data_IF_139322516591
#
_entry.id   IF_139322516591
#
_cell.length_a   1.000
_cell.length_b   1.000
_cell.length_c   1.000
_cell.angle_alpha   90.00
_cell.angle_beta   90.00
_cell.angle_gamma   90.00
#
_symmetry.space_group_name_H-M   'P 1'
#
loop_
_entity.id
_entity.type
_entity.pdbx_description
1 polymer ?
#
# COMPACT_ATOMS: atom_id res chain seq x y z
N UNK A 1 12.98 0.37 33.30
CA UNK A 1 11.81 1.23 32.44
C UNK A 1 11.42 -0.22 31.51
N UNK A 2 10.31 -0.35 31.32
CA UNK A 2 9.81 -0.98 30.15
C UNK A 2 9.88 -0.43 28.87
N UNK A 3 10.07 -1.30 28.10
CA UNK A 3 10.16 -0.64 26.54
C UNK A 3 8.66 -0.49 25.84
N UNK A 4 8.66 0.91 25.34
CA UNK A 4 7.63 0.92 24.42
C UNK A 4 6.99 -0.31 23.57
N UNK A 5 5.54 -0.22 23.53
CA UNK A 5 5.39 -1.13 22.41
C UNK A 5 5.31 -1.03 21.17
N UNK A 6 4.65 -1.84 20.27
CA UNK A 6 5.23 -1.62 18.87
C UNK A 6 3.85 -0.65 18.16
N UNK A 7 2.47 -0.35 18.48
CA UNK A 7 2.54 0.19 18.31
C UNK A 7 2.58 1.94 18.80
N UNK A 8 3.35 2.09 19.63
CA UNK A 8 3.94 3.29 20.23
C UNK A 8 4.80 4.00 18.97
N UNK A 9 5.90 2.82 18.26
CA UNK A 9 6.70 2.95 17.78
C UNK A 9 6.09 3.59 16.27
N UNK A 10 5.17 2.22 16.21
CA UNK A 10 4.17 3.06 14.31
C UNK A 10 3.58 4.25 14.01
N UNK A 11 2.81 4.56 15.44
CA UNK A 11 2.38 5.84 16.20
C UNK A 11 3.39 6.95 15.89
N UNK A 12 4.98 7.09 16.48
CA UNK A 12 6.08 7.75 16.05
C UNK A 12 6.51 8.07 14.41
N UNK A 13 6.39 7.02 14.40
CA UNK A 13 6.34 7.13 12.49
C UNK A 13 5.96 7.37 11.43
N UNK A 14 4.14 7.69 11.56
CA UNK A 14 3.31 8.07 11.64
C UNK A 14 3.22 9.31 12.00
N UNK A 15 3.73 9.98 12.26
CA UNK A 15 3.24 11.14 12.95
C UNK A 15 2.47 11.50 14.17
N UNK A 16 1.96 10.33 14.51
CA UNK A 16 0.28 10.37 15.09
C UNK A 16 0.63 10.78 16.66
N UNK A 17 2.02 10.71 17.42
CA UNK A 17 2.01 11.02 18.50
C UNK A 17 2.11 12.86 18.70
N UNK A 18 1.31 12.95 20.33
CA UNK A 18 1.41 13.74 20.68
C UNK A 18 2.72 14.56 21.44
N UNK A 19 2.99 15.39 21.33
CA UNK A 19 4.37 15.82 21.95
C UNK A 19 4.39 15.42 22.87
N UNK A 20 3.95 15.41 23.95
CA UNK A 20 4.10 14.56 25.20
C UNK A 20 4.75 13.05 25.39
N UNK A 21 4.25 12.55 24.03
CA UNK A 21 4.70 11.20 23.77
C UNK A 21 5.90 10.85 23.08
N UNK A 22 5.86 11.75 22.40
CA UNK A 22 7.30 11.73 21.31
C UNK A 22 8.47 12.53 22.15
N UNK A 23 8.47 13.04 23.22
CA UNK A 23 9.35 13.67 24.57
C UNK A 23 9.22 12.35 25.20
N UNK A 24 8.45 11.60 25.65
CA UNK A 24 8.97 10.63 26.66
C UNK A 24 9.83 9.51 26.17
N UNK A 25 8.89 8.90 24.30
CA UNK A 25 9.86 8.02 23.22
C UNK A 25 10.97 8.44 23.16
N UNK A 26 11.25 9.84 22.85
CA UNK A 26 12.69 10.51 22.66
C UNK A 26 13.86 10.10 23.98
N UNK A 27 13.45 10.21 25.29
CA UNK A 27 13.98 9.95 26.23
C UNK A 27 14.29 8.66 26.57
N UNK A 28 12.89 7.49 26.00
CA UNK A 28 13.39 5.84 26.08
C UNK A 28 14.51 5.79 25.13
N UNK A 29 14.35 6.34 23.80
CA UNK A 29 15.32 5.81 22.08
C UNK A 29 16.72 6.36 22.66
N UNK A 30 17.23 7.79 23.72
CA UNK A 30 18.77 7.84 23.93
C UNK A 30 19.34 7.00 24.84
N UNK A 31 17.95 6.04 25.76
CA UNK A 31 18.69 5.18 26.86
C UNK A 31 18.26 4.15 26.52
N UNK A 32 17.78 3.61 25.75
CA UNK A 32 17.41 1.81 24.91
C UNK A 32 17.82 2.01 23.69
N UNK A 33 19.18 1.04 23.47
CA UNK A 33 19.83 1.02 21.94
C UNK A 33 19.04 0.18 21.05
N UNK A 34 18.14 -0.97 21.94
CA UNK A 34 17.89 -1.95 21.19
C UNK A 34 16.27 -1.30 20.55
N UNK A 35 15.59 -0.26 21.28
CA UNK A 35 13.84 0.14 20.73
C UNK A 35 14.95 1.47 19.66
N UNK A 36 16.26 2.00 19.20
CA UNK A 36 16.52 2.83 19.13
C UNK A 36 16.78 2.00 17.27
N UNK A 37 17.74 0.64 17.64
CA UNK A 37 17.72 -0.14 16.37
C UNK A 37 16.45 -0.24 15.71
N UNK A 38 15.64 -0.70 16.41
CA UNK A 38 14.12 -1.66 16.00
C UNK A 38 13.32 -0.24 14.94
N UNK A 39 13.60 0.96 15.67
CA UNK A 39 12.93 1.92 15.26
C UNK A 39 13.35 2.28 14.01
N UNK A 40 14.29 2.69 13.63
CA UNK A 40 15.33 2.80 12.59
C UNK A 40 15.21 1.84 11.47
N UNK A 41 15.40 0.50 11.97
CA UNK A 41 14.87 -0.59 10.91
C UNK A 41 13.46 -0.34 10.49
N UNK A 42 12.50 -0.17 11.24
CA UNK A 42 11.30 -0.12 10.82
C UNK A 42 11.24 1.20 10.00
N UNK A 43 11.44 2.16 10.44
CA UNK A 43 11.69 3.59 9.55
C UNK A 43 12.34 3.25 8.13
N UNK A 44 13.39 2.27 7.49
CA UNK A 44 14.10 1.93 6.87
C UNK A 44 13.12 1.26 5.52
N UNK A 45 12.81 0.46 6.21
CA UNK A 45 12.07 -0.39 5.69
C UNK A 45 10.83 0.13 4.69
N UNK A 46 10.17 1.24 5.97
CA UNK A 46 9.05 1.92 5.41
C UNK A 46 9.48 2.91 4.48
N UNK A 47 10.78 3.01 4.30
CA UNK A 47 11.13 3.87 2.99
C UNK A 47 11.81 3.40 1.74
N UNK A 48 12.10 1.82 1.57
CA UNK A 48 11.87 1.00 0.76
C UNK A 48 11.11 0.41 0.23
N UNK A 49 9.66 0.65 0.93
CA UNK A 49 8.58 0.26 -0.17
C UNK A 49 8.70 1.01 -1.19
N UNK A 50 8.44 0.42 -2.45
CA UNK A 50 8.30 1.06 -3.65
C UNK A 50 6.76 1.62 -3.96
N UNK A 51 6.91 2.99 -4.02
CA UNK A 51 5.59 3.17 -4.86
C UNK A 51 4.97 2.13 -5.81
N UNK A 52 4.00 1.85 -5.26
CA UNK A 52 3.50 0.73 -5.95
C UNK A 52 3.13 0.89 -7.67
N UNK A 53 4.07 0.22 -7.83
CA UNK A 53 4.67 -0.02 -9.28
C UNK A 53 3.23 -0.57 -10.35
N UNK A 54 2.11 -1.24 -9.75
CA UNK A 54 0.80 -1.23 -10.37
C UNK A 54 -0.22 -0.16 -10.31
N UNK A 55 0.08 0.79 -9.50
CA UNK A 55 -0.27 2.12 -10.06
C UNK A 55 0.15 3.09 -11.12
N UNK A 56 1.79 2.96 -10.79
CA UNK A 56 2.15 3.42 -12.16
C UNK A 56 1.92 3.22 -13.27
N UNK A 57 1.78 1.43 -13.40
CA UNK A 57 1.81 0.94 -14.39
C UNK A 57 0.56 0.77 -15.10
N UNK A 58 -0.45 0.85 -13.97
CA UNK A 58 -1.42 1.15 -14.83
C UNK A 58 -2.05 2.10 -15.21
N UNK A 59 -1.36 3.40 -15.27
CA UNK A 59 -1.68 4.46 -15.75
C UNK A 59 -0.88 4.72 -16.67
N UNK A 60 0.53 4.03 -17.19
CA UNK A 60 1.25 3.86 -18.35
C UNK A 60 0.56 3.01 -19.35
N UNK A 61 -0.16 1.82 -18.91
CA UNK A 61 -0.79 1.14 -20.01
C UNK A 61 -2.08 1.84 -19.87
N UNK A 62 -3.22 2.23 -19.17
CA UNK A 62 -4.16 3.32 -19.89
C UNK A 62 -3.85 4.15 -20.46
N UNK A 63 -2.98 4.38 -21.09
CA UNK A 63 -2.50 5.60 -21.97
C UNK A 63 -1.62 4.93 -23.64
N UNK A 64 -0.82 3.74 -23.11
CA UNK A 64 -0.94 2.94 -24.54
C UNK A 64 -2.10 2.21 -25.08
N UNK A 65 -3.13 2.03 -24.30
CA UNK A 65 -4.41 1.16 -25.15
C UNK A 65 -4.59 2.50 -26.14
N UNK A 66 -4.48 2.99 -27.28
CA UNK A 66 -5.39 3.80 -28.17
C UNK A 66 -6.91 3.53 -27.65
N UNK A 67 -7.94 4.75 -27.09
CA UNK A 67 -9.27 4.47 -27.03
C UNK A 67 -9.70 4.13 -28.39
N UNK A 68 -10.11 2.39 -28.58
CA UNK A 68 -10.56 2.40 -29.24
C UNK A 68 -11.97 2.50 -29.56
N UNK A 69 -12.61 3.56 -30.04
CA UNK A 69 -14.20 3.35 -29.73
C UNK A 69 -15.09 2.45 -30.20
N UNK A 70 -15.61 1.91 -28.86
CA UNK A 70 -16.12 0.76 -28.88
C UNK A 70 -17.15 0.56 -30.15
N UNK A 71 -16.58 -0.20 -30.79
CA UNK A 71 -17.15 -1.36 -32.11
C UNK A 71 -17.40 -2.34 -31.75
N UNK A 72 -18.88 -2.65 -31.27
CA UNK A 72 -19.25 -3.87 -31.42
C UNK A 72 -18.75 -5.06 -31.77
N UNK A 73 -18.20 -5.95 -31.59
CA UNK A 73 -17.86 -7.37 -32.62
C UNK A 73 -18.87 -7.76 -33.24
N UNK A 74 -18.88 -7.43 -34.59
CA UNK A 74 -20.04 -7.61 -35.96
C UNK A 74 -19.40 -9.00 -35.84
N UNK A 75 -20.25 -10.31 -35.44
CA UNK A 75 -20.44 -11.71 -35.68
C UNK A 75 -20.75 -11.85 -37.12
N UNK A 76 -19.66 -12.14 -38.25
CA UNK A 76 -20.35 -12.49 -39.76
C UNK A 76 -21.38 -13.69 -39.46
N UNK A 77 -22.32 -13.66 -39.97
CA UNK A 77 -23.86 -14.72 -40.06
C UNK A 77 -23.83 -15.33 -39.51
N UNK A 78 -25.22 -15.40 -38.25
CA UNK A 78 -26.06 -16.34 -37.50
C UNK A 78 -25.45 -17.05 -36.60
N UNK A 79 -24.40 -16.93 -35.60
CA UNK A 79 -24.68 -17.53 -34.38
C UNK A 79 -24.71 -16.99 -33.53
N UNK A 80 -25.57 -17.22 -32.56
CA UNK A 80 -26.55 -16.47 -31.07
C UNK A 80 -25.54 -17.35 -30.26
N UNK A 81 -24.90 -16.60 -29.48
CA UNK A 81 -24.35 -16.96 -28.07
C UNK A 81 -25.44 -18.05 -27.93
N UNK A 82 -24.73 -19.07 -27.28
CA UNK A 82 -25.91 -19.98 -26.67
C UNK A 82 -25.89 -19.13 -25.27
N UNK A 83 -27.67 -18.84 -24.71
CA UNK A 83 -27.91 -18.29 -23.42
C UNK A 83 -27.31 -19.36 -22.30
N UNK A 84 -26.54 -18.74 -21.43
CA UNK A 84 -26.27 -19.93 -20.38
C UNK A 84 -27.72 -20.48 -19.61
N UNK A 85 -28.30 -21.77 -20.16
CA UNK A 85 -29.33 -22.30 -19.52
C UNK A 85 -29.07 -22.39 -18.02
N UNK A 86 -30.06 -22.00 -16.95
CA UNK A 86 -29.68 -21.74 -15.89
C UNK A 86 -30.17 -23.67 -15.48
N UNK A 87 -28.98 -24.41 -15.13
CA UNK A 87 -29.16 -25.38 -14.54
C UNK A 87 -29.83 -25.58 -12.95
N UNK A 88 -30.61 -26.29 -13.09
CA UNK A 88 -31.63 -26.17 -11.95
C UNK A 88 -32.18 -27.76 -11.71
#
# INVERSE_FOLDING_TARGET
MNCPGPGVMAACLDGALTPAEGARLGLHLRACARCRKALEELAFLLALEPLDPGRASLRAAKALIPQAGATPPRFPDGQRLPSPALLH
#
